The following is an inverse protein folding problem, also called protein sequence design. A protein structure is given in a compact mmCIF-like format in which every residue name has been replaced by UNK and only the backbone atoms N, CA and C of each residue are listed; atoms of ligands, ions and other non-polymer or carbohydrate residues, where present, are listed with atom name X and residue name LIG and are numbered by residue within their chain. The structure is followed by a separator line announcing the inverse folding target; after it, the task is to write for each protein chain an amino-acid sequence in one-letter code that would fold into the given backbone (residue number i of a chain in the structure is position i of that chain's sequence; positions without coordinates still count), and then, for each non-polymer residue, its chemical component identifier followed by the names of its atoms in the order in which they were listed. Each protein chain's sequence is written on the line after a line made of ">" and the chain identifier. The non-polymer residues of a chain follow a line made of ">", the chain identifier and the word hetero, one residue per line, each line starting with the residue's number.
data_IF_396085656802
#
_entry.id   IF_396085656802
#
_cell.length_a   1.000
_cell.length_b   1.000
_cell.length_c   1.000
_cell.angle_alpha   90.00
_cell.angle_beta   90.00
_cell.angle_gamma   90.00
#
_symmetry.space_group_name_H-M   'P 1'
#
loop_
_entity.id
_entity.type
_entity.pdbx_description
1 polymer ?
#
# COMPACT_ATOMS: atom_id res chain seq x y z
N UNK A 1 -14.28 -15.07 -4.80
CA UNK A 1 -14.04 -14.32 -5.68
C UNK A 1 -14.52 -13.67 -4.67
N UNK A 2 -13.83 -12.94 -2.98
CA UNK A 2 -14.46 -12.48 -2.26
C UNK A 2 -15.03 -10.93 -2.92
N UNK A 3 -16.49 -10.58 -2.55
CA UNK A 3 -17.46 -9.94 -3.01
C UNK A 3 -17.36 -8.79 -1.95
N UNK A 4 -16.08 -7.56 -1.82
CA UNK A 4 -15.97 -6.89 -0.53
C UNK A 4 -17.27 -5.91 -0.16
N UNK A 5 -18.27 -6.41 0.98
CA UNK A 5 -19.55 -5.78 0.92
C UNK A 5 -19.23 -4.34 2.14
N UNK A 6 -19.74 -3.32 0.89
CA UNK A 6 -19.75 -1.90 1.34
C UNK A 6 -19.09 -1.34 2.29
N UNK A 7 -18.44 0.12 2.08
CA UNK A 7 -17.40 1.02 2.62
C UNK A 7 -17.98 1.11 4.23
N UNK A 8 -16.51 1.06 4.87
CA UNK A 8 -17.24 0.90 6.58
C UNK A 8 -16.76 2.16 7.11
N UNK A 9 -17.32 3.20 7.55
CA UNK A 9 -17.25 4.34 8.46
C UNK A 9 -16.30 4.16 9.84
N UNK A 10 -14.95 4.22 9.75
CA UNK A 10 -14.47 3.47 10.94
C UNK A 10 -13.82 5.30 11.93
N UNK A 11 -14.09 6.16 11.46
CA UNK A 11 -14.30 7.85 12.06
C UNK A 11 -15.44 8.49 11.51
N UNK A 12 -15.91 9.26 12.36
CA UNK A 12 -16.55 10.56 11.90
C UNK A 12 -17.11 11.13 12.51
N UNK A 13 -16.89 12.79 12.67
CA UNK A 13 -16.95 13.44 13.51
C UNK A 13 -17.24 14.95 12.04
N UNK A 14 -18.03 15.55 13.02
CA UNK A 14 -18.89 16.76 12.36
C UNK A 14 -18.63 18.24 12.85
N UNK A 15 -18.03 19.12 12.07
CA UNK A 15 -18.08 20.35 12.72
C UNK A 15 -16.49 20.31 13.11
N UNK A 16 -15.50 19.75 12.23
CA UNK A 16 -14.35 20.27 12.12
C UNK A 16 -14.08 21.32 11.35
N UNK A 17 -12.70 22.20 12.07
CA UNK A 17 -12.41 23.15 11.25
C UNK A 17 -11.17 22.40 10.48
N UNK A 18 -11.69 22.89 9.08
CA UNK A 18 -10.72 22.32 8.01
C UNK A 18 -10.34 23.51 7.11
N UNK A 19 -8.80 23.22 6.86
CA UNK A 19 -8.15 24.24 5.66
C UNK A 19 -7.64 23.23 4.89
N UNK A 20 -7.80 23.15 3.44
CA UNK A 20 -7.59 22.19 2.02
C UNK A 20 -6.07 23.44 1.27
N UNK A 21 -5.40 22.85 0.99
CA UNK A 21 -4.57 23.80 0.19
C UNK A 21 -5.02 23.98 -1.08
N UNK A 22 -4.15 24.96 -1.71
CA UNK A 22 -4.65 25.98 -2.70
C UNK A 22 -6.48 26.33 -3.28
N UNK A 23 -6.63 27.25 -2.26
CA UNK A 23 -8.18 28.20 -2.17
C UNK A 23 -9.23 26.82 -2.51
N UNK A 24 -9.06 25.68 -2.20
CA UNK A 24 -9.76 24.91 -2.30
C UNK A 24 -11.44 24.88 -1.46
N UNK A 25 -10.44 25.09 -0.15
CA UNK A 25 -11.90 25.27 0.48
C UNK A 25 -10.93 25.24 2.19
N UNK A 26 -11.48 26.42 3.15
CA UNK A 26 -11.00 26.80 4.43
C UNK A 26 -12.84 27.07 4.95
N UNK A 27 -12.88 26.21 6.04
CA UNK A 27 -14.67 25.94 6.59
C UNK A 27 -14.64 25.15 7.70
N UNK A 28 -16.17 25.05 8.04
CA UNK A 28 -16.38 23.69 9.09
C UNK A 28 -16.60 22.83 8.07
N UNK A 29 -16.26 21.23 7.96
CA UNK A 29 -16.45 20.20 7.39
C UNK A 29 -16.72 19.46 8.44
N UNK A 30 -17.28 18.09 7.67
CA UNK A 30 -17.43 17.01 8.63
C UNK A 30 -16.20 15.96 8.14
N UNK A 31 -15.42 15.35 9.28
CA UNK A 31 -14.40 14.34 8.10
C UNK A 31 -14.62 12.87 8.71
N UNK A 32 -14.36 11.99 7.77
CA UNK A 32 -14.87 10.74 8.19
C UNK A 32 -13.30 10.16 7.49
N UNK A 33 -13.21 9.06 8.15
CA UNK A 33 -12.00 8.02 7.53
C UNK A 33 -13.14 6.42 7.06
N UNK A 34 -13.14 6.32 6.32
CA UNK A 34 -13.59 5.13 5.60
C UNK A 34 -12.79 4.10 5.21
N UNK A 35 -13.30 2.69 5.52
CA UNK A 35 -12.27 1.86 5.24
C UNK A 35 -12.92 0.84 3.66
N UNK A 36 -12.74 1.38 2.63
CA UNK A 36 -12.99 0.92 1.10
C UNK A 36 -12.64 -0.14 0.69
N UNK A 37 -11.84 -0.76 0.93
CA UNK A 37 -11.14 -2.39 0.91
C UNK A 37 -10.01 -2.94 2.02
N UNK A 38 -9.49 -3.89 2.24
CA UNK A 38 -8.35 -3.73 3.43
C UNK A 38 -7.42 -3.33 3.25
N UNK A 39 -7.09 -2.85 1.73
CA UNK A 39 -5.58 -2.01 1.89
C UNK A 39 -6.22 -0.44 1.35
N UNK A 40 -7.53 0.30 1.14
CA UNK A 40 -7.43 1.33 0.55
C UNK A 40 -8.58 2.08 1.92
N UNK A 41 -8.19 3.42 2.57
CA UNK A 41 -8.77 3.77 3.44
C UNK A 41 -8.83 5.26 2.68
N UNK A 42 -10.06 6.04 3.05
CA UNK A 42 -10.09 7.33 2.62
C UNK A 42 -10.11 8.07 3.33
N UNK A 43 -9.61 9.22 4.03
CA UNK A 43 -10.03 10.56 4.27
C UNK A 43 -11.55 11.17 3.49
N UNK A 44 -12.58 11.12 4.30
CA UNK A 44 -13.38 11.87 3.19
C UNK A 44 -13.85 13.65 4.45
N UNK A 45 -13.35 14.83 3.31
CA UNK A 45 -13.75 16.06 3.75
C UNK A 45 -14.83 16.48 3.13
N UNK A 46 -16.13 16.53 3.76
CA UNK A 46 -17.75 17.08 3.30
C UNK A 46 -17.86 18.77 4.18
N UNK A 47 -17.87 19.66 3.48
CA UNK A 47 -18.07 20.74 3.72
C UNK A 47 -19.42 20.65 4.23
N UNK A 48 -19.64 21.96 5.39
CA UNK A 48 -20.92 22.30 5.78
C UNK A 48 -21.87 22.90 5.10
N UNK A 49 -21.83 23.26 3.77
CA UNK A 49 -22.52 23.97 2.58
C UNK A 49 -23.09 23.32 2.39
N UNK A 50 -24.41 23.31 1.34
CA UNK A 50 -25.30 22.34 0.44
C UNK A 50 -24.73 21.60 -0.71
N UNK A 51 -23.56 22.88 -1.18
CA UNK A 51 -23.30 23.07 -2.48
C UNK A 51 -21.44 22.57 -2.38
N UNK A 52 -21.03 21.86 -1.75
CA UNK A 52 -19.83 21.70 -1.22
C UNK A 52 -19.70 20.28 -2.09
N UNK A 53 -18.44 20.20 -2.31
CA UNK A 53 -17.91 19.44 -3.16
C UNK A 53 -16.91 18.29 -2.01
N UNK A 54 -17.39 17.03 -2.19
CA UNK A 54 -16.34 16.13 -1.04
C UNK A 54 -15.12 16.36 -1.60
N UNK A 55 -13.92 16.43 -0.90
CA UNK A 55 -12.67 16.01 -1.30
C UNK A 55 -12.08 14.33 -0.88
N UNK A 56 -12.18 14.11 -1.93
CA UNK A 56 -12.01 12.23 -0.99
C UNK A 56 -10.39 12.21 -1.23
N UNK A 57 -9.61 11.82 -0.52
CA UNK A 57 -8.22 11.69 -0.07
C UNK A 57 -7.80 10.32 0.17
N UNK A 58 -7.18 9.84 -0.91
CA UNK A 58 -6.79 8.37 -0.04
C UNK A 58 -5.89 8.63 1.09
N UNK A 59 -5.48 7.41 1.72
CA UNK A 59 -4.94 7.07 3.04
C UNK A 59 -3.27 6.22 2.55
N UNK A 60 -2.51 6.38 2.51
CA UNK A 60 -1.43 5.88 1.75
C UNK A 60 0.04 6.40 3.01
N UNK A 61 1.12 4.80 2.85
CA UNK A 61 1.89 5.26 3.63
C UNK A 61 2.75 6.29 3.52
N UNK A 62 2.72 7.07 1.95
CA UNK A 62 3.67 8.36 1.56
C UNK A 62 2.93 9.12 2.41
N UNK A 63 1.93 9.65 2.81
CA UNK A 63 1.15 10.69 3.59
C UNK A 63 2.21 11.36 4.97
N UNK A 64 2.71 12.43 4.74
CA UNK A 64 3.65 12.40 6.09
C UNK A 64 2.07 13.68 7.13
N UNK A 65 2.07 12.55 8.06
CA UNK A 65 1.25 13.07 9.40
C UNK A 65 1.98 13.76 10.28
N UNK A 66 1.91 15.12 10.62
CA UNK A 66 2.21 16.10 11.64
C UNK A 66 0.59 16.76 12.34
N UNK A 67 1.39 16.22 14.06
CA UNK A 67 -0.08 16.09 14.77
C UNK A 67 0.84 17.69 16.09
N UNK A 68 0.09 18.90 16.26
CA UNK A 68 -0.42 19.75 17.35
C UNK A 68 -1.15 19.09 18.67
N UNK A 69 -0.72 19.11 19.36
CA UNK A 69 -1.26 18.73 20.64
C UNK A 69 -1.67 19.45 20.94
N UNK A 70 -1.12 20.90 21.71
CA UNK A 70 -1.87 22.30 21.93
C UNK A 70 -2.75 22.66 21.35
N UNK A 71 -2.96 22.48 19.84
CA UNK A 71 -4.13 23.09 19.51
C UNK A 71 -5.52 22.44 18.53
N UNK A 72 -4.97 20.64 19.20
CA UNK A 72 -5.73 19.69 18.31
C UNK A 72 -5.58 19.41 17.15
N UNK A 73 -4.27 20.11 16.35
CA UNK A 73 -4.69 20.18 14.98
C UNK A 73 -3.70 18.79 14.24
N UNK A 74 -4.16 18.55 13.38
CA UNK A 74 -3.44 17.19 12.28
C UNK A 74 -3.37 17.90 10.96
N UNK A 75 -2.19 18.05 10.65
CA UNK A 75 -1.88 18.33 9.25
C UNK A 75 -1.15 16.74 8.29
N UNK A 76 -1.84 16.77 7.22
CA UNK A 76 -1.92 15.20 6.51
C UNK A 76 -1.34 16.16 5.15
N UNK A 77 -0.08 15.93 4.62
CA UNK A 77 0.80 16.00 3.19
C UNK A 77 0.93 15.19 2.45
N UNK A 78 0.82 14.92 1.48
CA UNK A 78 1.22 13.79 0.39
C UNK A 78 2.10 14.97 -0.60
N UNK A 79 3.53 14.14 -0.43
CA UNK A 79 4.83 14.54 -0.75
C UNK A 79 4.53 13.36 -2.24
N UNK A 80 5.22 13.94 -3.51
CA UNK A 80 5.56 13.19 -4.80
C UNK A 80 7.17 12.77 -4.26
N UNK A 81 6.83 11.29 -4.44
CA UNK A 81 8.46 10.43 -3.78
C UNK A 81 9.35 10.55 -5.22
N UNK A 82 10.58 11.17 -5.12
CA UNK A 82 11.55 11.22 -5.79
C UNK A 82 12.23 12.31 -6.63
N UNK A 83 11.53 13.86 -5.91
CA UNK A 83 12.10 14.96 -6.61
C UNK A 83 12.02 16.05 -5.23
N UNK A 84 13.56 16.66 -5.24
CA UNK A 84 14.18 17.54 -4.20
C UNK A 84 13.11 18.50 -4.04
N UNK A 85 12.70 18.34 -2.92
CA UNK A 85 11.89 19.60 -1.96
C UNK A 85 10.82 20.10 -3.37
N UNK A 86 9.81 19.83 -3.32
CA UNK A 86 8.72 20.52 -4.05
C UNK A 86 7.43 20.66 -2.77
N UNK A 87 6.60 21.60 -2.95
CA UNK A 87 5.11 21.74 -2.21
C UNK A 87 4.49 20.47 -2.28
N UNK A 88 3.73 20.16 -1.15
CA UNK A 88 2.84 18.85 -1.03
C UNK A 88 2.00 19.30 -1.86
N UNK A 89 1.67 17.95 -2.76
CA UNK A 89 0.30 17.78 -3.99
C UNK A 89 -0.78 17.83 -3.17
N UNK A 90 -1.02 18.15 -2.07
CA UNK A 90 -2.09 18.43 -1.05
C UNK A 90 -1.37 18.54 0.11
N UNK A 91 -1.85 19.54 1.05
CA UNK A 91 -2.12 19.76 2.67
C UNK A 91 -3.71 19.48 2.95
N UNK A 92 -3.71 18.99 4.20
CA UNK A 92 -5.17 19.15 4.79
C UNK A 92 -4.75 19.38 6.33
N UNK A 93 -5.30 20.80 7.22
CA UNK A 93 -5.24 21.21 8.40
C UNK A 93 -6.70 20.56 8.95
N UNK A 94 -6.56 19.70 9.76
CA UNK A 94 -8.40 19.21 10.73
C UNK A 94 -7.90 19.66 11.77
N UNK A 95 -8.64 21.07 12.40
CA UNK A 95 -8.67 21.40 13.90
C UNK A 95 -9.73 20.71 14.49
N UNK A 96 -9.10 19.61 15.42
CA UNK A 96 -10.38 19.20 16.18
C UNK A 96 -10.20 19.82 17.75
N UNK A 97 -11.61 19.94 18.20
CA UNK A 97 -12.14 20.70 18.87
C UNK A 97 -11.91 20.19 20.64
N UNK A 98 -12.12 18.35 20.54
CA UNK A 98 -11.43 17.65 21.63
C UNK A 98 -10.30 17.12 21.99
N UNK A 99 -9.44 16.97 22.46
CA UNK A 99 -8.21 16.34 23.24
C UNK A 99 -8.71 14.74 22.90
N UNK A 100 -9.62 14.21 22.89
CA UNK A 100 -10.15 12.83 23.03
C UNK A 100 -10.16 12.48 21.95
N UNK A 101 -10.77 12.86 20.82
CA UNK A 101 -11.20 12.84 19.14
C UNK A 101 -10.28 12.75 18.75
N UNK A 102 -9.14 14.19 19.08
CA UNK A 102 -7.78 13.79 18.26
C UNK A 102 -6.80 12.85 18.44
N UNK A 103 -6.68 12.50 19.85
CA UNK A 103 -6.14 10.46 20.12
C UNK A 103 -6.78 9.70 19.35
N UNK A 104 -8.32 9.76 18.94
CA UNK A 104 -8.79 8.78 18.57
C UNK A 104 -8.90 8.48 16.89
N UNK A 105 -8.95 10.08 16.63
CA UNK A 105 -8.47 10.08 15.07
C UNK A 105 -7.00 9.76 14.52
N UNK A 106 -6.19 10.27 15.06
CA UNK A 106 -4.66 9.78 15.12
C UNK A 106 -4.52 8.23 15.21
N UNK A 107 -4.82 7.51 16.33
CA UNK A 107 -5.31 5.86 16.15
C UNK A 107 -5.50 5.49 14.74
N UNK A 108 -7.05 6.37 14.37
CA UNK A 108 -7.15 5.23 13.56
C UNK A 108 -6.60 5.55 12.14
N UNK A 109 -6.30 6.93 12.01
CA UNK A 109 -5.40 7.42 10.79
C UNK A 109 -4.40 6.91 10.41
N UNK A 110 -3.64 6.42 11.92
CA UNK A 110 -2.40 5.64 11.27
C UNK A 110 -2.68 4.25 11.47
N UNK A 111 -3.65 3.81 12.15
CA UNK A 111 -4.21 2.03 11.58
C UNK A 111 -4.38 1.97 10.17
N UNK A 112 -4.69 2.81 9.52
CA UNK A 112 -5.32 2.58 8.18
C UNK A 112 -4.01 2.63 7.09
N UNK A 113 -3.03 4.13 7.50
CA UNK A 113 -1.98 4.01 7.04
C UNK A 113 -1.01 2.11 7.03
N UNK A 114 -1.08 2.06 8.18
CA UNK A 114 -0.56 0.45 8.78
C UNK A 114 -0.70 -0.40 7.78
N UNK A 115 -1.99 -0.50 7.67
CA UNK A 115 -2.91 -1.74 6.81
C UNK A 115 -2.51 -1.60 5.37
N UNK A 116 -2.37 -0.47 4.95
CA UNK A 116 -2.14 -0.25 3.51
C UNK A 116 -0.79 -0.61 3.34
N UNK A 117 0.23 -0.12 4.20
CA UNK A 117 1.43 -0.58 4.27
C UNK A 117 2.04 -2.84 4.19
N UNK A 118 1.00 -3.12 5.12
CA UNK A 118 1.16 -4.42 4.93
C UNK A 118 0.31 -5.05 3.53
N UNK A 119 -0.20 -4.52 3.30
CA UNK A 119 -1.67 -5.27 2.45
C UNK A 119 -0.39 -5.10 0.96
N UNK A 120 0.28 -3.96 0.88
CA UNK A 120 1.51 -3.67 -0.48
C UNK A 120 2.61 -4.51 -0.40
N UNK A 121 3.16 -4.98 1.06
CA UNK A 121 4.17 -5.95 0.88
C UNK A 121 3.72 -7.26 0.73
N UNK A 122 2.46 -7.84 1.58
CA UNK A 122 2.08 -9.40 0.79
C UNK A 122 1.49 -9.63 -0.55
N UNK A 123 0.95 -8.48 -1.30
CA UNK A 123 0.94 -7.97 -2.80
C UNK A 123 2.47 -8.12 -3.32
N UNK A 124 3.61 -7.63 -3.38
CA UNK A 124 4.77 -7.89 -3.61
C UNK A 124 5.42 -9.19 -3.30
N UNK A 125 5.47 -9.73 -2.09
CA UNK A 125 5.69 -10.64 -1.90
C UNK A 125 4.83 -11.69 -2.59
N UNK A 126 3.85 -11.68 -2.84
CA UNK A 126 3.13 -12.68 -4.18
C UNK A 126 3.71 -12.55 -5.51
N UNK A 127 3.99 -11.29 -6.07
CA UNK A 127 4.23 -10.75 -7.06
C UNK A 127 5.71 -11.46 -7.91
N UNK A 128 6.43 -11.40 -6.66
CA UNK A 128 7.82 -11.96 -6.20
C UNK A 128 7.43 -13.75 -6.31
N UNK A 129 6.59 -14.01 -5.66
CA UNK A 129 7.02 -15.79 -5.87
C UNK A 129 6.07 -16.04 -7.28
N UNK A 130 5.48 -15.30 -7.88
CA UNK A 130 4.73 -15.39 -9.23
C UNK A 130 5.56 -15.69 -10.34
N UNK A 131 6.30 -14.11 -10.43
CA UNK A 131 7.85 -14.11 -11.51
C UNK A 131 8.88 -15.05 -11.56
N UNK A 132 9.20 -15.61 -10.03
CA UNK A 132 10.07 -16.19 -10.10
C UNK A 132 9.67 -17.86 -10.27
N UNK A 133 8.37 -18.14 -10.11
CA UNK A 133 7.75 -19.89 -10.33
C UNK A 133 7.77 -19.61 -11.88
N UNK A 134 7.53 -18.68 -12.47
CA UNK A 134 7.58 -19.20 -14.15
C UNK A 134 9.16 -19.72 -14.72
N UNK A 135 10.21 -19.07 -13.97
CA UNK A 135 11.62 -19.77 -14.02
C UNK A 135 11.97 -21.13 -13.60
N UNK A 136 10.90 -21.65 -13.46
CA UNK A 136 11.26 -23.33 -12.22
C UNK A 136 10.72 -24.26 -13.28
N UNK A 137 9.73 -24.28 -14.57
CA UNK A 137 9.48 -25.01 -15.30
C UNK A 137 10.52 -25.61 -16.36
N UNK A 138 11.83 -24.94 -16.41
CA UNK A 138 12.63 -25.35 -17.85
C UNK A 138 13.78 -25.94 -17.19
N UNK A 139 13.54 -27.61 -16.60
CA UNK A 139 15.07 -28.43 -16.64
C UNK A 139 14.36 -29.41 -16.49
N UNK A 140 14.88 -30.11 -17.25
CA UNK A 140 15.35 -31.77 -17.20
C UNK A 140 13.92 -33.04 -17.65
N UNK A 141 13.99 -32.62 -18.59
CA UNK A 141 13.88 -34.62 -19.07
C UNK A 141 14.35 -33.69 -20.48
N UNK A 142 15.36 -34.61 -20.92
CA UNK A 142 16.04 -35.02 -22.53
C UNK A 142 18.00 -35.61 -22.59
N UNK A 143 17.52 -36.73 -21.96
CA UNK A 143 18.71 -37.88 -22.18
C UNK A 143 18.11 -39.00 -23.01
N UNK A 144 17.77 -38.65 -24.09
CA UNK A 144 17.43 -39.25 -25.42
C UNK A 144 19.22 -39.82 -26.20
N UNK A 145 19.36 -41.09 -25.67
CA UNK A 145 19.41 -42.38 -26.41
C UNK A 145 20.97 -42.21 -27.35
N UNK A 146 21.81 -43.56 -27.16
CA UNK A 146 22.61 -44.13 -27.78
C UNK A 146 22.85 -43.90 -29.73
N UNK A 147 24.29 -44.20 -29.74
CA UNK A 147 24.44 -44.45 -31.10
C UNK A 147 25.89 -45.45 -30.95
N UNK A 148 25.59 -46.82 -31.05
CA UNK A 148 26.27 -47.96 -31.24
C UNK A 148 27.26 -47.60 -32.90
N UNK A 149 28.39 -47.99 -33.28
CA UNK A 149 29.06 -48.97 -34.69
C UNK A 149 30.53 -48.24 -34.37
N UNK A 150 31.72 -49.42 -34.67
CA UNK A 150 31.27 -50.58 -35.15
C UNK A 150 32.99 -50.58 -34.62
N UNK A 151 32.91 -52.49 -34.69
CA UNK A 151 34.34 -52.77 -33.95
C UNK A 151 35.39 -53.29 -35.58
N UNK A 152 36.57 -53.71 -35.35
CA UNK A 152 37.19 -54.85 -34.89
C UNK A 152 38.40 -55.29 -34.30
N UNK A 153 38.82 -55.75 -33.74
CA UNK A 153 39.55 -57.25 -33.22
C UNK A 153 41.55 -56.17 -33.38
N UNK A 154 41.62 -56.67 -32.10
CA UNK A 154 42.82 -57.52 -32.16
C UNK A 154 43.33 -58.17 -30.55
N UNK A 155 42.80 -59.51 -30.83
CA UNK A 155 43.63 -60.15 -29.65
C UNK A 155 44.82 -60.16 -29.25
N UNK A 156 44.97 -60.92 -28.01
CA UNK A 156 44.80 -61.34 -26.92
C UNK A 156 46.04 -61.53 -25.56
N UNK A 157 45.05 -61.21 -24.61
CA UNK A 157 45.50 -61.88 -23.43
C UNK A 157 47.01 -62.00 -22.73
N UNK A 158 47.71 -62.48 -21.53
CA UNK A 158 47.06 -62.99 -20.85
C UNK A 158 47.79 -62.54 -19.52
N UNK A 159 46.95 -62.36 -17.80
CA UNK A 159 46.90 -63.13 -16.42
C UNK A 159 48.49 -61.81 -15.76
N UNK A 160 47.83 -61.83 -14.93
CA UNK A 160 47.55 -61.95 -13.39
C UNK A 160 49.39 -61.95 -12.12
N UNK A 161 48.53 -61.24 -11.28
CA UNK A 161 48.85 -61.35 -10.12
C UNK A 161 50.45 -60.65 -9.25
N UNK A 162 49.88 -59.84 -8.23
CA UNK A 162 50.65 -59.92 -6.97
C UNK A 162 51.44 -58.57 -6.93
#
# INVERSE_FOLDING_TARGET
>A
MAVYEKAKILFSLKGAKVKLSGDRYEGIASVQIVECSPAISMLLVIPAIPEGIVDMISITDQAQLKSDQTTCAVEIALTRTGAVVHEPVFTVTVQLQEPIVFWEFMAIYTTAMLKYGNHQVAIDDLLTEIINDEESELKDEDESEESEADDPDHFEAINDSA
#
